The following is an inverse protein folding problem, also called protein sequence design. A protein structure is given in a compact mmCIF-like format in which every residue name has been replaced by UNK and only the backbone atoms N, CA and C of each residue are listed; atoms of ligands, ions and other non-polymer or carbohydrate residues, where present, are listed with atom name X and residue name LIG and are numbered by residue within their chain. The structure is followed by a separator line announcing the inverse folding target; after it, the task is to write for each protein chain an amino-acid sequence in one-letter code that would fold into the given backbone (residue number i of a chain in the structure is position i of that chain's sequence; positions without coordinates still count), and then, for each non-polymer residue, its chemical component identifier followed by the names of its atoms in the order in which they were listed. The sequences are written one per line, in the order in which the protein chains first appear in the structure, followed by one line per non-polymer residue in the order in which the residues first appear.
data_IF_569918115962
#
_entry.id   IF_569918115962
#
_cell.length_a   1.000
_cell.length_b   1.000
_cell.length_c   1.000
_cell.angle_alpha   90.00
_cell.angle_beta   90.00
_cell.angle_gamma   90.00
#
_symmetry.space_group_name_H-M   'P 1'
#
loop_
_entity.id
_entity.type
_entity.pdbx_description
1 polymer ?
#
# COMPACT_ATOMS: atom_id res chain seq x y z
N UNK A 1 -3.49 -11.82 33.88
CA UNK A 1 -3.94 -10.40 32.99
C UNK A 1 -3.65 -10.69 31.52
N UNK A 2 -4.70 -11.38 31.32
CA UNK A 2 -5.36 -12.18 29.68
C UNK A 2 -4.75 -10.45 28.73
N UNK A 3 -3.68 -11.32 27.77
CA UNK A 3 -3.25 -10.12 26.77
C UNK A 3 -4.19 -10.46 25.39
N UNK A 4 -5.55 -9.87 25.41
CA UNK A 4 -6.36 -10.30 24.39
C UNK A 4 -6.95 -8.93 23.85
N UNK A 5 -6.04 -7.89 23.99
CA UNK A 5 -6.34 -6.78 23.04
C UNK A 5 -7.02 -7.42 21.77
N UNK A 6 -7.75 -6.40 21.14
CA UNK A 6 -8.61 -6.32 19.85
C UNK A 6 -7.72 -5.97 19.33
N UNK A 7 -6.63 -7.23 18.36
CA UNK A 7 -5.78 -7.13 17.09
C UNK A 7 -6.79 -6.47 16.19
N UNK A 8 -6.18 -5.35 15.94
CA UNK A 8 -7.26 -4.49 15.02
C UNK A 8 -5.93 -4.65 13.46
N UNK A 9 -5.96 -5.26 12.84
CA UNK A 9 -4.79 -5.41 12.44
C UNK A 9 -5.18 -5.35 10.75
N UNK A 10 -6.16 -5.41 10.22
CA UNK A 10 -6.69 -5.56 8.80
C UNK A 10 -6.06 -4.23 7.87
N UNK A 11 -6.95 -3.30 8.44
CA UNK A 11 -6.54 -2.28 7.82
C UNK A 11 -4.65 -1.34 7.53
N UNK A 12 -4.05 -1.88 8.99
CA UNK A 12 -2.56 -1.58 8.72
C UNK A 12 -2.01 -2.60 7.86
N UNK A 13 -2.13 -3.89 7.86
CA UNK A 13 -2.13 -4.75 6.36
C UNK A 13 -2.71 -4.02 5.17
N UNK A 14 -3.46 -3.92 4.68
CA UNK A 14 -4.04 -3.07 3.98
C UNK A 14 -3.09 -1.75 3.27
N UNK A 15 -3.09 -0.74 4.33
CA UNK A 15 -1.91 0.38 4.01
C UNK A 15 -0.65 -0.22 3.36
N UNK A 16 -0.51 -1.40 4.31
CA UNK A 16 0.96 -1.74 4.23
C UNK A 16 1.12 -2.52 2.62
N UNK A 17 0.61 -3.19 2.34
CA UNK A 17 0.42 -3.79 0.83
C UNK A 17 -0.09 -2.91 0.04
N UNK A 18 -0.83 -1.66 -0.10
CA UNK A 18 -1.45 -0.99 -1.07
C UNK A 18 0.08 -0.22 -1.36
N UNK A 19 0.47 0.35 0.04
CA UNK A 19 2.33 1.67 -0.44
C UNK A 19 3.09 0.37 -0.71
N UNK A 20 2.92 -1.16 -0.76
CA UNK A 20 4.69 -1.53 -1.36
C UNK A 20 3.83 -2.05 -3.02
N UNK A 21 3.05 -2.39 -3.28
CA UNK A 21 2.06 -2.50 -4.86
C UNK A 21 2.51 -1.21 -5.39
N UNK A 22 3.10 -0.37 -5.10
CA UNK A 22 2.72 1.42 -5.44
C UNK A 22 4.16 1.28 -5.84
N UNK A 23 5.05 1.19 -4.78
CA UNK A 23 6.75 1.16 -4.58
C UNK A 23 7.29 0.23 -5.81
N UNK A 24 7.00 -0.89 -5.96
CA UNK A 24 7.11 -1.85 -6.79
C UNK A 24 6.73 -1.28 -7.85
N UNK A 25 5.61 -0.95 -8.03
CA UNK A 25 5.20 -0.16 -9.64
C UNK A 25 6.21 0.48 -10.27
N UNK A 26 6.31 2.00 -9.68
CA UNK A 26 7.13 3.10 -9.95
C UNK A 26 8.73 1.95 -10.28
N UNK A 27 8.90 1.13 -9.34
CA UNK A 27 10.14 0.93 -9.34
C UNK A 27 10.17 0.30 -10.95
N UNK A 28 9.71 -1.02 -11.32
CA UNK A 28 9.33 -1.43 -12.37
C UNK A 28 9.22 -0.94 -13.22
N UNK A 29 8.62 0.24 -13.47
CA UNK A 29 7.89 1.04 -14.73
C UNK A 29 8.52 2.16 -15.26
N UNK A 30 9.41 2.99 -14.03
CA UNK A 30 10.25 4.21 -14.05
C UNK A 30 11.55 3.74 -13.70
N UNK A 31 12.26 3.18 -14.90
CA UNK A 31 13.56 3.22 -15.04
C UNK A 31 14.19 3.61 -15.57
N UNK A 32 15.25 3.93 -15.54
CA UNK A 32 16.25 5.07 -16.41
C UNK A 32 16.44 4.33 -18.04
N UNK A 33 16.51 2.84 -17.50
CA UNK A 33 16.95 1.67 -19.15
C UNK A 33 15.41 1.77 -19.93
N UNK A 34 13.97 1.56 -19.68
CA UNK A 34 13.40 1.86 -20.34
C UNK A 34 12.74 3.25 -21.05
N UNK A 35 13.58 4.02 -19.91
CA UNK A 35 12.92 5.65 -20.51
C UNK A 35 14.35 6.02 -21.83
N UNK A 36 15.26 5.68 -21.78
CA UNK A 36 16.42 5.55 -23.21
C UNK A 36 15.85 4.54 -23.84
N UNK A 37 15.30 3.51 -24.01
CA UNK A 37 14.83 3.18 -24.84
C UNK A 37 13.64 3.56 -25.95
N UNK A 38 12.91 4.67 -25.05
CA UNK A 38 11.67 5.44 -25.41
C UNK A 38 11.97 6.96 -26.12
N UNK A 39 13.28 7.08 -25.45
CA UNK A 39 13.43 8.48 -26.06
C UNK A 39 15.05 8.57 -26.81
N UNK A 40 15.65 7.98 -27.48
CA UNK A 40 16.81 7.56 -28.45
C UNK A 40 17.12 8.82 -28.86
N UNK A 41 16.26 9.88 -29.27
CA UNK A 41 16.89 11.38 -29.62
C UNK A 41 17.75 12.02 -28.31
N UNK A 42 17.20 11.74 -27.56
CA UNK A 42 17.27 12.96 -26.48
C UNK A 42 18.79 12.25 -25.54
N UNK A 43 19.33 10.99 -25.48
CA UNK A 43 19.78 10.17 -24.47
C UNK A 43 21.26 10.28 -25.69
N UNK A 44 21.53 11.28 -26.95
CA UNK A 44 22.55 11.43 -27.33
C UNK A 44 23.60 12.42 -26.85
N UNK A 45 22.74 13.31 -26.29
CA UNK A 45 23.31 14.48 -25.35
C UNK A 45 23.46 14.48 -24.38
N UNK A 46 24.11 14.75 -23.28
CA UNK A 46 24.49 14.90 -21.85
C UNK A 46 23.13 15.47 -21.70
N UNK A 47 23.22 16.82 -21.72
CA UNK A 47 21.85 17.43 -21.41
C UNK A 47 20.43 16.86 -21.44
N UNK A 48 20.21 15.87 -22.15
CA UNK A 48 19.07 15.20 -22.33
C UNK A 48 19.20 13.97 -21.80
N UNK A 49 20.00 13.29 -21.65
CA UNK A 49 20.31 12.29 -20.18
C UNK A 49 20.36 13.20 -19.16
N UNK A 50 20.39 14.20 -18.62
CA UNK A 50 20.22 14.72 -17.17
C UNK A 50 18.90 15.19 -17.34
N UNK A 51 18.32 15.65 -18.38
CA UNK A 51 17.19 15.91 -18.28
C UNK A 51 16.31 15.50 -18.09
N UNK A 52 16.37 13.78 -18.98
CA UNK A 52 15.79 12.61 -18.07
C UNK A 52 15.65 12.42 -17.15
N UNK A 53 16.63 12.21 -16.31
CA UNK A 53 17.16 11.83 -14.93
C UNK A 53 16.22 12.93 -14.16
N UNK A 54 15.76 14.33 -14.15
CA UNK A 54 15.41 14.79 -13.88
C UNK A 54 13.96 14.84 -13.42
N UNK A 55 12.85 14.36 -15.19
CA UNK A 55 11.81 14.17 -15.18
C UNK A 55 11.59 12.74 -14.62
N UNK A 56 12.34 12.08 -14.86
CA UNK A 56 11.92 10.31 -14.12
C UNK A 56 11.85 10.55 -12.69
N UNK A 57 12.97 11.49 -11.80
CA UNK A 57 12.46 11.63 -10.52
C UNK A 57 11.82 12.25 -9.96
N UNK A 58 10.98 13.53 -10.98
CA UNK A 58 9.92 14.30 -10.91
C UNK A 58 8.66 13.27 -10.61
N UNK A 59 8.27 12.62 -12.31
CA UNK A 59 7.32 12.17 -12.15
C UNK A 59 7.18 10.98 -10.82
N UNK A 60 8.75 9.72 -10.39
CA UNK A 60 8.39 8.66 -9.27
C UNK A 60 7.59 9.63 -8.61
N UNK A 61 8.34 10.73 -7.41
CA UNK A 61 7.75 11.74 -7.12
C UNK A 61 6.14 12.13 -6.68
N UNK A 62 6.21 12.69 -8.03
CA UNK A 62 4.54 12.90 -7.69
C UNK A 62 3.93 12.04 -8.14
N UNK A 63 3.88 10.72 -8.42
CA UNK A 63 3.06 9.58 -8.99
C UNK A 63 3.20 8.79 -7.33
N UNK A 64 4.18 8.83 -6.62
CA UNK A 64 4.25 8.49 -4.74
C UNK A 64 3.10 8.95 -4.31
N UNK A 65 3.53 10.51 -3.91
CA UNK A 65 2.74 11.48 -2.85
C UNK A 65 1.47 11.14 -3.64
N UNK A 66 1.36 11.65 -4.79
CA UNK A 66 -0.54 11.30 -5.02
C UNK A 66 -1.30 10.57 -4.98
N UNK A 67 -0.74 9.35 -5.10
CA UNK A 67 -0.67 7.87 -4.76
C UNK A 67 -1.34 7.76 -3.35
N UNK A 68 -0.90 8.38 -2.93
CA UNK A 68 -0.87 8.01 -1.33
C UNK A 68 -1.46 8.85 -0.50
N UNK A 69 -1.96 10.19 -1.23
CA UNK A 69 -3.05 11.37 -1.16
C UNK A 69 -4.31 10.29 -1.08
N UNK A 70 -4.49 10.09 -2.34
CA UNK A 70 -5.75 9.77 -2.99
C UNK A 70 -6.21 8.31 -2.41
N UNK A 71 -5.24 7.50 -2.13
CA UNK A 71 -5.25 6.45 -1.34
C UNK A 71 -5.78 6.51 -0.39
N UNK A 72 -5.32 7.64 0.71
CA UNK A 72 -5.94 7.65 2.08
C UNK A 72 -7.40 8.41 1.52
N UNK A 73 -7.43 9.18 1.07
CA UNK A 73 -8.63 9.80 0.92
C UNK A 73 -9.87 8.33 0.43
N UNK A 74 -9.46 7.39 -0.29
CA UNK A 74 -10.72 6.75 -0.46
C UNK A 74 -10.74 5.93 0.57
N UNK A 75 -9.95 5.30 1.51
CA UNK A 75 -10.00 4.57 2.92
C UNK A 75 -10.83 5.73 3.78
N UNK A 76 -10.68 7.21 3.80
CA UNK A 76 -11.28 8.22 4.75
C UNK A 76 -13.37 8.03 4.06
N UNK A 77 -13.46 8.04 2.77
CA UNK A 77 -14.72 8.71 1.91
C UNK A 77 -15.26 7.18 2.46
N UNK A 78 -14.61 5.44 2.14
CA UNK A 78 -15.45 4.60 2.54
C UNK A 78 -15.51 3.70 3.98
N UNK A 79 -15.19 4.76 4.80
CA UNK A 79 -14.80 4.22 6.02
C UNK A 79 -14.21 2.72 6.28
N UNK A 80 -13.06 3.00 5.66
CA UNK A 80 -12.28 1.73 5.66
C UNK A 80 -11.90 0.95 6.69
N UNK A 81 -11.47 1.67 7.41
CA UNK A 81 -11.06 1.62 8.58
C UNK A 81 -11.46 0.98 9.53
N UNK A 82 -13.02 1.56 10.06
CA UNK A 82 -13.86 1.24 10.92
C UNK A 82 -14.31 -0.22 10.51
N UNK A 83 -14.62 -0.26 9.02
CA UNK A 83 -15.16 -1.58 8.31
C UNK A 83 -14.23 -2.31 8.81
N UNK A 84 -13.13 -2.58 8.79
CA UNK A 84 -12.01 -4.08 8.40
C UNK A 84 -11.75 -4.24 10.53
N UNK A 85 -11.75 -2.81 10.82
CA UNK A 85 -11.74 -3.04 12.83
C UNK A 85 -12.85 -3.94 13.42
N UNK A 86 -14.24 -3.35 12.79
CA UNK A 86 -15.50 -3.95 13.09
C UNK A 86 -15.21 -5.61 13.07
N UNK A 87 -14.56 -6.07 11.42
CA UNK A 87 -14.52 -7.41 10.83
C UNK A 87 -13.38 -7.87 11.41
N UNK A 88 -12.65 -6.85 12.12
CA UNK A 88 -11.54 -7.95 12.70
C UNK A 88 -12.16 -8.09 14.37
N UNK A 89 -13.20 -7.58 15.04
CA UNK A 89 -13.96 -8.08 16.63
C UNK A 89 -14.67 -9.22 15.89
N UNK A 90 -15.76 -9.00 14.93
CA UNK A 90 -16.26 -10.26 14.91
C UNK A 90 -16.15 -11.26 14.15
N UNK A 91 -14.77 -11.28 13.67
CA UNK A 91 -13.89 -12.68 13.56
C UNK A 91 -13.35 -12.93 14.94
N UNK A 92 -13.03 -12.36 15.99
CA UNK A 92 -11.89 -12.78 17.16
C UNK A 92 -13.61 -12.93 17.93
N UNK A 93 -14.49 -12.40 18.00
CA UNK A 93 -15.85 -12.81 18.75
C UNK A 93 -15.87 -14.47 18.45
N UNK A 94 -16.43 -14.88 17.41
CA UNK A 94 -16.59 -16.02 16.50
C UNK A 94 -15.69 -16.93 16.93
N UNK A 95 -14.08 -16.74 17.49
CA UNK A 95 -13.58 -17.61 17.49
C UNK A 95 -13.37 -17.44 19.37
N UNK A 96 -13.70 -16.59 19.76
CA UNK A 96 -13.78 -16.89 21.44
C UNK A 96 -15.21 -17.81 21.84
N UNK A 97 -16.48 -17.79 20.95
CA UNK A 97 -17.10 -18.48 21.17
C UNK A 97 -17.08 -19.86 20.67
N UNK A 98 -16.19 -20.27 19.38
CA UNK A 98 -15.87 -21.60 19.83
C UNK A 98 -14.90 -21.97 19.95
N UNK A 99 -14.08 -21.08 21.04
CA UNK A 99 -12.84 -21.75 22.02
C UNK A 99 -13.76 -22.18 22.82
N UNK A 100 -14.54 -21.42 23.52
CA UNK A 100 -15.57 -21.30 24.62
C UNK A 100 -16.50 -22.30 24.74
N UNK A 101 -17.37 -22.94 23.57
CA UNK A 101 -18.00 -24.22 23.08
C UNK A 101 -17.02 -25.64 23.20
N UNK A 102 -15.89 -25.26 22.88
CA UNK A 102 -15.15 -26.49 23.26
C UNK A 102 -14.90 -26.76 24.51
N UNK A 103 -15.06 -25.95 25.72
CA UNK A 103 -14.60 -26.05 26.66
C UNK A 103 -15.73 -26.68 27.78
N UNK A 104 -17.02 -26.71 26.79
CA UNK A 104 -17.88 -27.37 27.60
C UNK A 104 -18.93 -28.78 27.32
N UNK A 105 -17.78 -29.12 26.59
CA UNK A 105 -17.93 -30.47 26.32
C UNK A 105 -17.01 -31.35 26.58
N UNK A 106 -16.43 -31.50 28.03
CA UNK A 106 -15.68 -32.32 28.68
C UNK A 106 -16.11 -32.33 29.92
#
# INVERSE_FOLDING_TARGET
MSADENNKVRFERLRLVARKALEQSIKKSLTMEQVKTCFPTLVTSQDGVRSLELALSQMSGFWHANSLDEFDLIYKEKDIESKLDELDDIIQNAQRTKDSGKNQVI
#
